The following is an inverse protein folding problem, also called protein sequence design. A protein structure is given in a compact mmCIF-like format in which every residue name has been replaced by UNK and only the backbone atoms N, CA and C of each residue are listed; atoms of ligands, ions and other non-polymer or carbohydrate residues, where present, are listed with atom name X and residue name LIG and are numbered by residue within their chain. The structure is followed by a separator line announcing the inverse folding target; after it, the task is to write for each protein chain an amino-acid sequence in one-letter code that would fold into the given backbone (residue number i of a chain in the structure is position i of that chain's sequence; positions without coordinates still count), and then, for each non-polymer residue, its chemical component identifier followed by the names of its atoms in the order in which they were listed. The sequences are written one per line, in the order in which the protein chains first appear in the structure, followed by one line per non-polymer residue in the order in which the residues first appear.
data_IF_237266904569
#
_entry.id   IF_237266904569
#
_cell.length_a   1.000
_cell.length_b   1.000
_cell.length_c   1.000
_cell.angle_alpha   90.00
_cell.angle_beta   90.00
_cell.angle_gamma   90.00
#
_symmetry.space_group_name_H-M   'P 1'
#
loop_
_entity.id
_entity.type
_entity.pdbx_description
1 polymer ?
#
# COMPACT_ATOMS: atom_id res chain seq x y z
N UNK A 1 -23.67 83.61 6.49
CA UNK A 1 -22.36 84.03 7.47
C UNK A 1 -21.75 83.09 7.68
N UNK A 2 -20.98 82.79 7.98
CA UNK A 2 -19.83 81.94 8.91
C UNK A 2 -19.54 80.38 8.61
N UNK A 3 -18.34 80.65 7.41
CA UNK A 3 -17.85 79.15 7.33
C UNK A 3 -16.91 78.92 8.53
N UNK A 4 -16.94 77.24 9.55
CA UNK A 4 -16.14 77.16 9.96
C UNK A 4 -15.67 75.45 9.46
N UNK A 5 -14.11 75.78 9.27
CA UNK A 5 -13.48 74.58 8.87
C UNK A 5 -13.49 73.63 9.76
N UNK A 6 -13.51 72.55 9.15
CA UNK A 6 -12.86 70.69 10.27
C UNK A 6 -12.28 70.69 9.44
N UNK A 7 -11.23 70.38 9.87
CA UNK A 7 -10.11 69.08 9.75
C UNK A 7 -10.14 67.99 10.01
N UNK A 8 -10.46 67.32 9.30
CA UNK A 8 -10.60 65.89 9.96
C UNK A 8 -9.47 65.32 9.48
N UNK A 9 -8.57 65.26 10.04
CA UNK A 9 -7.13 64.16 10.25
C UNK A 9 -7.67 62.86 9.69
N UNK A 10 -6.84 62.56 8.76
CA UNK A 10 -7.27 60.94 8.52
C UNK A 10 -5.91 60.49 9.06
N UNK A 11 -5.98 59.90 10.03
CA UNK A 11 -4.36 58.51 10.59
C UNK A 11 -5.04 57.46 10.09
N UNK A 12 -4.11 56.87 8.73
CA UNK A 12 -4.33 55.68 7.88
C UNK A 12 -3.42 55.21 9.22
N UNK A 13 -4.08 54.34 9.46
CA UNK A 13 -3.35 52.77 10.08
C UNK A 13 -3.10 52.10 8.70
N UNK A 14 -2.15 51.79 8.94
CA UNK A 14 -1.10 51.00 8.16
C UNK A 14 -1.08 50.12 9.05
N UNK A 15 -1.95 48.67 8.60
CA UNK A 15 -1.90 47.57 9.29
C UNK A 15 -1.30 46.70 8.69
N UNK A 16 0.26 46.50 8.81
CA UNK A 16 1.33 45.49 8.10
C UNK A 16 0.84 44.00 8.73
N UNK A 17 0.47 43.41 7.97
CA UNK A 17 -0.35 42.05 7.74
C UNK A 17 1.22 41.48 7.88
N UNK A 18 1.89 40.96 8.79
CA UNK A 18 3.00 40.12 8.31
C UNK A 18 2.56 38.50 8.40
N UNK A 19 2.61 38.07 7.25
CA UNK A 19 2.73 36.82 6.46
C UNK A 19 3.65 35.93 7.23
N UNK A 20 2.98 35.20 8.73
CA UNK A 20 4.19 34.31 8.65
C UNK A 20 3.92 32.69 7.90
N UNK A 21 5.12 33.48 7.07
CA UNK A 21 5.22 32.22 5.96
C UNK A 21 6.12 30.82 6.90
N UNK A 22 5.52 29.99 7.46
CA UNK A 22 5.40 29.12 8.29
C UNK A 22 6.07 28.22 7.28
N UNK A 23 7.70 27.36 7.26
CA UNK A 23 7.78 26.92 6.49
C UNK A 23 7.24 25.45 6.59
N UNK A 24 6.66 24.76 5.51
CA UNK A 24 6.02 23.69 5.60
C UNK A 24 7.26 22.73 5.78
N UNK A 25 7.34 21.96 6.71
CA UNK A 25 8.52 21.16 6.69
C UNK A 25 8.13 19.68 6.01
N UNK A 26 8.60 19.75 4.74
CA UNK A 26 8.23 18.63 4.28
C UNK A 26 8.83 17.56 4.53
N UNK A 27 8.30 16.90 5.57
CA UNK A 27 9.04 15.01 6.01
C UNK A 27 9.30 14.27 4.65
N UNK A 28 9.75 14.82 4.01
CA UNK A 28 10.62 13.71 2.42
C UNK A 28 11.15 13.25 3.59
N UNK A 29 11.00 12.27 4.55
CA UNK A 29 11.56 11.31 5.04
C UNK A 29 10.92 9.88 4.46
N UNK A 30 11.78 9.74 3.67
CA UNK A 30 11.42 8.05 3.51
C UNK A 30 11.35 7.13 4.82
N UNK A 31 10.50 7.61 5.84
CA UNK A 31 10.90 6.86 6.80
C UNK A 31 9.67 5.62 6.46
N UNK A 32 11.23 4.32 6.33
CA UNK A 32 10.67 2.93 6.17
C UNK A 32 9.92 2.67 7.29
N UNK A 33 8.63 2.69 6.82
CA UNK A 33 7.34 2.27 7.74
C UNK A 33 8.03 0.73 9.03
N UNK A 34 7.96 1.02 10.16
CA UNK A 34 8.65 -0.02 10.72
C UNK A 34 7.81 -1.41 10.94
N UNK A 35 8.66 -2.19 10.57
CA UNK A 35 7.93 -3.50 10.38
C UNK A 35 7.11 -3.71 12.13
N UNK A 36 6.41 -4.06 11.58
CA UNK A 36 4.92 -3.79 13.09
C UNK A 36 4.31 -5.83 12.66
N UNK A 37 3.98 -5.74 14.13
CA UNK A 37 2.70 -6.92 13.55
C UNK A 37 1.62 -6.65 13.49
N UNK A 38 1.23 -5.57 14.32
CA UNK A 38 0.28 -5.04 13.63
C UNK A 38 -0.51 -4.49 12.46
N UNK A 39 0.54 -4.42 11.33
CA UNK A 39 0.05 -4.79 9.69
C UNK A 39 -0.47 -6.11 9.77
N UNK A 40 -0.16 -7.19 9.92
CA UNK A 40 -0.35 -8.54 10.02
C UNK A 40 -2.00 -8.49 10.75
N UNK A 41 -1.98 -8.20 11.73
CA UNK A 41 -3.22 -8.05 12.58
C UNK A 41 -4.77 -7.87 11.82
N UNK A 42 -4.28 -6.49 10.99
CA UNK A 42 -5.05 -5.94 10.17
C UNK A 42 -5.43 -6.55 8.92
N UNK A 43 -4.82 -7.62 8.80
CA UNK A 43 -5.41 -8.33 7.48
C UNK A 43 -7.19 -9.18 7.73
N UNK A 44 -7.62 -9.11 6.64
CA UNK A 44 -8.53 -9.99 6.69
C UNK A 44 -8.64 -11.21 7.23
N UNK A 45 -9.19 -11.75 7.80
CA UNK A 45 -9.29 -12.93 9.49
C UNK A 45 -8.74 -14.72 8.27
N UNK A 46 -9.19 -14.98 7.66
CA UNK A 46 -9.05 -15.90 6.46
C UNK A 46 -7.72 -15.74 5.75
N UNK A 47 -6.58 -14.36 5.39
CA UNK A 47 -5.83 -13.94 5.27
C UNK A 47 -4.49 -14.15 6.21
N UNK A 48 -4.95 -13.60 7.71
CA UNK A 48 -4.62 -13.56 8.71
C UNK A 48 -3.86 -14.84 9.00
N UNK A 49 -4.69 -16.14 9.11
CA UNK A 49 -4.39 -17.19 9.41
C UNK A 49 -3.52 -18.02 8.92
N UNK A 50 -3.95 -17.76 7.46
CA UNK A 50 -2.80 -18.24 6.78
C UNK A 50 -1.64 -17.58 6.67
N UNK A 51 -1.46 -16.15 6.84
CA UNK A 51 0.01 -16.18 7.33
C UNK A 51 0.86 -16.25 8.30
N UNK A 52 -0.27 -16.34 9.65
CA UNK A 52 0.30 -16.72 11.00
C UNK A 52 1.02 -17.99 10.82
N UNK A 53 0.77 -19.28 10.09
CA UNK A 53 1.28 -20.38 9.70
C UNK A 53 2.74 -20.23 9.78
N UNK A 54 3.58 -19.15 9.07
CA UNK A 54 4.65 -18.71 8.80
C UNK A 54 5.37 -18.30 10.32
N UNK A 55 4.67 -18.19 11.21
CA UNK A 55 5.21 -18.01 12.60
C UNK A 55 6.04 -19.47 13.09
N UNK A 56 5.69 -20.32 12.79
CA UNK A 56 6.66 -21.50 13.33
C UNK A 56 7.89 -21.84 12.21
N UNK A 57 7.73 -21.39 10.91
CA UNK A 57 8.96 -21.39 10.29
C UNK A 57 10.17 -20.43 10.16
N UNK A 58 9.20 -19.30 10.55
CA UNK A 58 9.95 -17.45 10.97
C UNK A 58 10.98 -17.78 11.87
N UNK A 59 10.68 -19.08 12.89
CA UNK A 59 11.39 -18.82 14.28
C UNK A 59 10.87 -17.82 15.36
N UNK A 60 9.46 -17.75 15.07
CA UNK A 60 8.73 -17.05 16.52
C UNK A 60 7.99 -15.55 15.53
N UNK A 61 8.50 -14.65 16.18
CA UNK A 61 8.12 -13.19 16.11
C UNK A 61 7.97 -12.66 14.67
N UNK A 62 6.92 -12.43 14.05
CA UNK A 62 6.49 -12.22 12.35
C UNK A 62 5.72 -10.47 12.47
N UNK A 63 6.80 -9.83 11.81
CA UNK A 63 6.07 -8.92 11.49
C UNK A 63 6.18 -8.13 10.02
N UNK A 64 5.32 -7.20 9.67
CA UNK A 64 5.17 -7.07 8.08
C UNK A 64 5.58 -5.56 7.74
N UNK A 65 5.96 -4.49 7.16
CA UNK A 65 5.98 -3.30 6.47
C UNK A 65 4.38 -3.22 5.89
N UNK A 66 4.34 -1.63 5.98
CA UNK A 66 2.84 -1.39 5.68
C UNK A 66 2.27 -1.44 4.02
N UNK A 67 3.31 -2.06 3.17
CA UNK A 67 3.23 -2.33 2.14
C UNK A 67 3.13 -3.86 1.72
N UNK A 68 3.11 -4.55 2.55
CA UNK A 68 3.15 -6.20 2.66
C UNK A 68 1.62 -6.66 2.10
N UNK A 69 1.03 -5.72 2.37
CA UNK A 69 -0.59 -6.10 1.79
C UNK A 69 -1.12 -4.84 0.72
N UNK A 70 -1.51 -5.29 -0.45
CA UNK A 70 -1.58 -3.89 -1.24
C UNK A 70 -3.54 -4.96 -1.84
N UNK A 71 -4.27 -3.97 -1.80
CA UNK A 71 -5.53 -4.05 -1.54
C UNK A 71 -6.27 -3.26 -3.25
N UNK A 72 -6.82 -4.09 -4.11
CA UNK A 72 -7.63 -3.79 -5.37
C UNK A 72 -9.17 -4.13 -5.38
N UNK A 73 -9.85 -3.32 -5.51
CA UNK A 73 -11.45 -3.52 -5.48
C UNK A 73 -11.85 -3.27 -7.10
N UNK A 74 -12.24 -4.65 -7.68
CA UNK A 74 -13.56 -4.12 -8.60
C UNK A 74 -14.95 -4.69 -8.49
N UNK A 75 -15.79 -4.19 -9.42
CA UNK A 75 -17.12 -5.08 -9.32
C UNK A 75 -17.16 -6.51 -9.24
N UNK A 76 -17.86 -7.27 -8.47
CA UNK A 76 -17.96 -8.02 -7.58
C UNK A 76 -16.56 -8.98 -7.13
N UNK A 77 -15.85 -8.47 -7.28
CA UNK A 77 -14.50 -8.83 -6.17
C UNK A 77 -13.41 -8.25 -5.83
N UNK A 78 -12.87 -8.42 -4.41
CA UNK A 78 -11.61 -7.91 -3.90
C UNK A 78 -10.61 -8.82 -3.96
N UNK A 79 -9.70 -7.95 -4.18
CA UNK A 79 -8.25 -8.71 -4.01
C UNK A 79 -6.97 -8.23 -2.89
N UNK A 80 -7.03 -9.19 -2.22
CA UNK A 80 -5.34 -8.87 -1.84
C UNK A 80 -4.09 -9.62 -2.41
N UNK A 81 -3.06 -8.62 -2.41
CA UNK A 81 -1.59 -9.06 -2.87
C UNK A 81 -0.62 -8.68 -1.52
N UNK A 82 0.18 -9.99 -1.35
CA UNK A 82 0.89 -10.28 0.15
C UNK A 82 2.51 -10.03 -0.66
N UNK A 83 3.12 -9.36 -0.48
CA UNK A 83 4.59 -9.39 -0.33
C UNK A 83 4.96 -9.49 0.23
N UNK A 84 5.50 -10.85 0.45
CA UNK A 84 6.62 -11.45 1.32
C UNK A 84 8.25 -10.78 1.48
N UNK A 85 8.63 -10.07 0.44
CA UNK A 85 9.84 -9.00 0.75
C UNK A 85 9.53 -8.31 2.06
N UNK A 86 8.39 -8.00 1.95
CA UNK A 86 8.17 -7.31 3.38
C UNK A 86 7.17 -7.71 4.34
N UNK A 87 7.69 -8.99 4.38
CA UNK A 87 7.92 -9.86 5.33
C UNK A 87 9.17 -9.99 6.33
N UNK A 88 9.20 -9.62 7.60
CA UNK A 88 10.00 -9.73 8.71
C UNK A 88 9.67 -11.62 8.80
N UNK A 89 10.78 -12.22 8.68
CA UNK A 89 11.11 -13.78 8.73
C UNK A 89 12.27 -14.20 8.81
N UNK A 90 13.01 -14.97 9.91
CA UNK A 90 14.52 -14.78 10.48
C UNK A 90 15.46 -15.83 9.37
N UNK A 91 14.18 -16.76 8.82
CA UNK A 91 14.90 -17.95 7.60
C UNK A 91 14.40 -17.01 6.19
N UNK A 92 14.74 -15.88 6.32
CA UNK A 92 14.62 -15.34 4.68
C UNK A 92 14.69 -15.84 3.64
N UNK A 93 15.43 -17.23 2.95
CA UNK A 93 15.64 -18.12 2.47
C UNK A 93 14.38 -19.03 2.29
N UNK A 94 13.17 -19.07 3.11
CA UNK A 94 12.08 -19.88 2.81
C UNK A 94 11.31 -18.87 1.97
N UNK A 95 11.45 -17.65 1.85
CA UNK A 95 10.44 -16.93 1.51
C UNK A 95 11.03 -16.33 -0.14
N UNK A 96 12.39 -16.17 -0.14
CA UNK A 96 12.96 -15.75 -0.91
C UNK A 96 14.29 -16.37 -1.63
N UNK A 97 13.98 -16.34 -2.85
CA UNK A 97 15.62 -17.61 -3.49
C UNK A 97 16.14 -16.20 -4.65
N UNK A 98 16.62 -17.33 -5.58
CA UNK A 98 17.51 -16.36 -6.93
C UNK A 98 15.81 -15.90 -7.98
N UNK A 99 14.60 -16.79 -8.05
CA UNK A 99 13.76 -16.13 -8.53
C UNK A 99 13.08 -14.95 -8.30
N UNK A 100 12.79 -14.91 -7.15
CA UNK A 100 12.72 -13.63 -6.45
C UNK A 100 12.07 -14.36 -4.85
N UNK A 101 10.94 -13.43 -4.41
CA UNK A 101 10.22 -13.56 -2.98
C UNK A 101 8.77 -14.35 -3.54
N UNK A 102 8.33 -14.80 -2.29
CA UNK A 102 6.77 -15.13 -2.29
C UNK A 102 5.98 -14.06 -2.45
N UNK A 103 4.92 -14.00 -3.62
CA UNK A 103 4.07 -13.30 -3.42
C UNK A 103 2.61 -14.24 -3.55
N UNK A 104 1.57 -13.81 -2.66
CA UNK A 104 0.57 -14.56 -2.90
C UNK A 104 -0.68 -13.84 -2.76
N UNK A 105 -1.72 -13.90 -3.51
CA UNK A 105 -2.69 -13.37 -4.24
C UNK A 105 -4.35 -13.97 -3.83
N UNK A 106 -4.90 -13.21 -2.62
CA UNK A 106 -6.30 -13.48 -1.94
C UNK A 106 -7.05 -13.01 -3.25
N UNK A 107 -8.63 -13.23 -2.72
CA UNK A 107 -9.68 -12.78 -3.53
C UNK A 107 -10.92 -13.27 -2.56
N UNK A 108 -11.82 -11.85 -2.44
CA UNK A 108 -12.96 -12.04 -1.70
C UNK A 108 -13.95 -12.52 -2.65
N UNK A 109 -14.83 -13.56 -2.45
CA UNK A 109 -15.92 -13.76 -3.38
C UNK A 109 -17.28 -13.42 -2.34
N UNK A 110 -17.82 -13.25 -2.25
CA UNK A 110 -19.28 -13.57 -0.96
C UNK A 110 -18.93 -13.05 0.11
N UNK A 111 -18.07 -12.28 0.59
CA UNK A 111 -17.25 -11.66 1.76
C UNK A 111 -16.19 -13.01 1.99
N UNK A 112 -15.83 -13.33 1.77
CA UNK A 112 -14.26 -14.62 2.07
C UNK A 112 -13.42 -14.85 1.28
N UNK A 113 -12.43 -14.65 1.90
CA UNK A 113 -10.90 -14.55 0.93
C UNK A 113 -10.60 -16.13 0.92
N UNK A 114 -9.87 -16.07 -0.45
CA UNK A 114 -9.36 -17.63 -0.77
C UNK A 114 -8.05 -17.38 -2.00
N UNK A 115 -6.85 -18.09 -1.18
CA UNK A 115 -5.94 -17.62 -1.94
C UNK A 115 -5.83 -18.30 -3.54
N UNK A 116 -5.66 -18.01 -4.27
CA UNK A 116 -5.67 -17.70 -5.99
C UNK A 116 -4.66 -17.59 -7.00
N UNK A 117 -3.39 -17.24 -6.03
CA UNK A 117 -1.83 -17.10 -6.66
C UNK A 117 -1.05 -17.34 -6.13
N UNK A 118 0.15 -18.02 -5.94
CA UNK A 118 1.25 -18.30 -4.83
C UNK A 118 2.36 -18.61 -6.65
N UNK A 119 3.08 -17.32 -6.02
CA UNK A 119 4.72 -17.25 -7.12
C UNK A 119 5.53 -16.83 -6.00
N UNK A 120 6.92 -17.34 -6.85
CA UNK A 120 8.15 -16.23 -6.28
C UNK A 120 8.54 -16.06 -7.70
N UNK A 121 8.44 -14.49 -7.76
CA UNK A 121 8.91 -13.77 -8.79
C UNK A 121 9.55 -12.18 -7.66
N UNK A 122 10.51 -11.23 -8.75
CA UNK A 122 10.50 -10.12 -7.96
C UNK A 122 9.81 -9.56 -7.37
N UNK A 123 8.53 -8.79 -8.64
CA UNK A 123 7.45 -8.53 -7.90
C UNK A 123 6.30 -8.90 -8.52
N UNK A 124 5.44 -8.47 -7.99
CA UNK A 124 3.92 -8.42 -8.35
C UNK A 124 2.91 -7.29 -8.33
N UNK A 125 2.05 -6.96 -9.11
CA UNK A 125 1.35 -5.21 -9.28
C UNK A 125 0.09 -6.23 -9.71
N UNK A 126 -1.00 -5.40 -8.92
CA UNK A 126 -2.57 -5.73 -8.98
C UNK A 126 -2.59 -4.34 -9.58
N UNK A 127 -3.45 -4.52 -10.74
CA UNK A 127 -4.34 -3.87 -11.44
C UNK A 127 -5.68 -4.18 -12.00
N UNK A 128 -6.41 -2.50 -12.77
CA UNK A 128 -7.38 -3.07 -13.02
C UNK A 128 -7.68 -1.85 -14.91
N UNK A 129 -8.31 -2.66 -15.47
CA UNK A 129 -8.75 -1.69 -16.87
C UNK A 129 -9.95 -2.29 -17.19
N UNK A 130 -11.13 -1.67 -17.40
CA UNK A 130 -12.45 -1.45 -17.24
C UNK A 130 -13.02 -2.91 -16.73
N UNK A 131 -13.19 -2.64 -15.25
CA UNK A 131 -13.31 -3.29 -14.28
C UNK A 131 -12.68 -4.88 -14.46
N UNK A 132 -11.82 -4.98 -15.33
CA UNK A 132 -11.25 -6.46 -15.03
C UNK A 132 -9.85 -6.24 -14.29
N UNK A 133 -9.83 -7.42 -13.44
CA UNK A 133 -8.68 -7.64 -12.66
C UNK A 133 -7.72 -7.94 -13.46
N UNK A 134 -6.52 -7.69 -13.42
CA UNK A 134 -5.03 -8.04 -13.80
C UNK A 134 -3.95 -8.07 -12.71
N UNK A 135 -3.19 -9.37 -12.43
CA UNK A 135 -1.89 -9.19 -12.43
C UNK A 135 -0.92 -9.29 -13.08
N UNK A 136 0.30 -8.37 -12.61
CA UNK A 136 1.51 -8.69 -13.91
C UNK A 136 2.89 -9.37 -12.60
N UNK A 137 3.58 -10.02 -13.16
CA UNK A 137 4.32 -10.51 -12.61
C UNK A 137 5.66 -10.10 -13.53
N UNK A 138 6.60 -9.49 -12.37
CA UNK A 138 7.86 -9.02 -13.00
C UNK A 138 9.35 -9.73 -12.40
N UNK A 139 9.87 -9.97 -13.65
CA UNK A 139 11.20 -10.98 -13.27
C UNK A 139 12.46 -10.18 -12.78
N UNK A 140 13.48 -10.46 -12.44
CA UNK A 140 14.83 -9.22 -12.09
C UNK A 140 15.33 -8.48 -13.51
N UNK A 141 14.62 -8.83 -14.33
CA UNK A 141 15.13 -8.19 -15.73
C UNK A 141 14.30 -7.40 -16.06
N UNK A 142 13.35 -7.37 -15.47
CA UNK A 142 12.50 -6.51 -15.65
C UNK A 142 11.32 -6.65 -16.92
N UNK A 143 11.64 -7.90 -17.23
CA UNK A 143 10.23 -8.86 -17.96
C UNK A 143 9.18 -8.65 -17.54
N UNK A 144 7.81 -8.32 -17.78
CA UNK A 144 6.58 -8.58 -16.87
C UNK A 144 6.07 -9.93 -18.02
N UNK A 145 4.98 -10.38 -16.81
CA UNK A 145 3.91 -11.28 -17.46
C UNK A 145 2.62 -10.71 -17.19
N UNK A 146 1.49 -10.37 -17.53
CA UNK A 146 0.11 -10.15 -17.42
C UNK A 146 -0.29 -11.67 -17.38
N UNK A 147 -1.37 -11.54 -16.20
CA UNK A 147 -2.56 -12.36 -15.90
C UNK A 147 -3.65 -11.97 -16.07
N UNK A 148 -4.85 -12.38 -16.55
CA UNK A 148 -5.94 -11.69 -16.08
C UNK A 148 -6.76 -12.70 -15.19
N UNK A 149 -7.90 -12.51 -14.52
CA UNK A 149 -8.95 -12.80 -13.62
C UNK A 149 -10.05 -13.33 -14.39
N UNK A 150 -10.18 -14.20 -14.72
CA UNK A 150 -11.40 -15.23 -15.17
C UNK A 150 -12.37 -15.67 -14.80
N UNK A 151 -12.62 -14.85 -13.01
CA UNK A 151 -13.83 -15.09 -11.87
C UNK A 151 -12.90 -16.30 -11.34
N UNK A 152 -12.45 -16.84 -11.43
CA UNK A 152 -11.78 -18.39 -10.66
C UNK A 152 -10.45 -17.88 -10.48
N UNK A 153 -9.39 -17.73 -11.81
CA UNK A 153 -8.03 -18.21 -11.22
C UNK A 153 -7.76 -16.63 -12.61
N UNK A 154 -6.10 -16.56 -12.29
CA UNK A 154 -5.50 -15.64 -12.84
C UNK A 154 -5.35 -16.43 -13.82
N UNK A 155 -5.46 -16.16 -15.27
CA UNK A 155 -4.77 -16.85 -16.61
C UNK A 155 -3.81 -15.62 -17.53
N UNK A 156 -3.06 -16.73 -18.29
CA UNK A 156 -2.31 -15.81 -18.93
C UNK A 156 -3.22 -15.02 -20.12
N UNK A 157 -2.63 -14.01 -21.00
CA UNK A 157 -3.80 -12.99 -21.69
C UNK A 157 -3.44 -13.68 -23.00
#
# INVERSE_FOLDING_TARGET
VKLSRLLCTLLGSVIAALALVQPALSHSGTAQDPWSPAHIDMLPDEIRADVQKWNATCGGSIAAAQHFALYLTVPGAEFVALHFDDFQCRSRAVLCNSAGCLHEVYVATAGRYRRVLTVRTYDIRLSSVNNQAFVELLDRNGTSRKLRWNGSRFVAK
#
